data_IF_862646311964
#
_entry.id   IF_862646311964
#
_cell.length_a   1.000
_cell.length_b   1.000
_cell.length_c   1.000
_cell.angle_alpha   90.00
_cell.angle_beta   90.00
_cell.angle_gamma   90.00
#
_symmetry.space_group_name_H-M   'P 1'
#
loop_
_entity.id
_entity.type
_entity.pdbx_description
1 polymer ?
#
# COMPACT_ATOMS: atom_id res chain seq x y z
N UNK A 1 12.47 -16.47 8.22
CA UNK A 1 11.95 -15.98 6.68
C UNK A 1 10.94 -16.63 5.84
N UNK A 2 9.39 -16.87 6.43
CA UNK A 2 8.68 -17.25 5.39
C UNK A 2 7.31 -16.19 5.41
N UNK A 3 7.22 -15.05 6.32
CA UNK A 3 6.20 -14.36 6.18
C UNK A 3 5.01 -14.17 5.06
N UNK A 4 6.47 -13.57 4.21
CA UNK A 4 5.66 -13.16 3.04
C UNK A 4 5.74 -14.56 1.80
N UNK A 5 6.29 -15.40 2.12
CA UNK A 5 6.03 -16.81 1.37
C UNK A 5 4.44 -16.79 0.71
N UNK A 6 4.19 -16.84 -0.90
CA UNK A 6 2.84 -17.31 -1.35
C UNK A 6 2.54 -15.46 -2.06
N UNK A 7 3.39 -14.91 -1.16
CA UNK A 7 2.69 -13.10 -1.70
C UNK A 7 3.49 -12.25 -2.33
N UNK A 8 3.05 -11.01 -3.16
CA UNK A 8 3.72 -10.38 -3.10
C UNK A 8 3.37 -8.98 -2.43
N UNK A 9 3.97 -8.48 -1.06
CA UNK A 9 3.82 -7.24 -0.35
C UNK A 9 4.46 -5.71 -0.77
N UNK A 10 3.76 -5.11 -0.51
CA UNK A 10 4.22 -3.60 -0.72
C UNK A 10 5.83 -3.34 0.08
N UNK A 11 6.35 -2.87 -1.38
CA UNK A 11 8.15 -2.27 -0.56
C UNK A 11 8.22 -0.86 -0.21
N UNK A 12 9.22 -0.08 -0.11
CA UNK A 12 9.52 1.26 0.56
C UNK A 12 9.18 1.85 -1.10
N UNK A 13 9.25 1.53 -2.30
CA UNK A 13 9.50 1.81 -3.22
C UNK A 13 7.72 2.56 -3.52
N UNK A 14 6.89 1.51 -3.56
CA UNK A 14 5.32 1.37 -3.68
C UNK A 14 5.10 2.58 -2.62
N UNK A 15 4.96 2.78 -1.56
CA UNK A 15 4.81 3.80 -0.22
C UNK A 15 5.07 4.84 -0.65
N UNK A 16 6.72 4.69 -1.21
CA UNK A 16 7.30 6.34 -1.36
C UNK A 16 6.44 6.67 -3.02
N UNK A 17 6.20 6.02 -4.10
CA UNK A 17 5.36 6.66 -4.70
C UNK A 17 3.72 7.29 -4.24
N UNK A 18 3.42 6.44 -3.43
CA UNK A 18 1.88 6.86 -2.62
C UNK A 18 1.94 8.18 -1.74
N UNK A 19 3.29 8.04 -1.12
CA UNK A 19 3.61 9.82 -0.67
C UNK A 19 3.66 10.64 -1.65
N UNK A 20 4.79 10.47 -2.71
CA UNK A 20 4.84 11.50 -4.09
C UNK A 20 3.76 12.17 -4.42
N UNK A 21 2.97 10.83 -4.83
CA UNK A 21 1.62 11.53 -5.48
C UNK A 21 0.97 12.30 -4.77
N UNK A 22 0.47 11.85 -3.03
CA UNK A 22 0.29 12.83 -1.79
C UNK A 22 0.48 14.27 -2.29
N UNK A 23 1.67 14.41 -2.38
CA UNK A 23 2.40 15.46 -2.03
C UNK A 23 2.29 16.52 -3.44
N UNK A 24 2.57 15.58 -4.22
CA UNK A 24 2.33 16.06 -5.93
C UNK A 24 0.49 16.89 -6.31
N UNK A 25 -0.42 16.53 -5.78
CA UNK A 25 -1.75 17.11 -6.10
C UNK A 25 -1.70 18.67 -5.96
N UNK A 26 -2.69 19.53 -6.63
CA UNK A 26 -2.73 20.86 -6.49
C UNK A 26 -3.26 21.02 -5.20
N UNK A 27 -3.21 22.62 -5.33
CA UNK A 27 -3.18 23.41 -3.67
C UNK A 27 -4.67 23.23 -3.45
N UNK A 28 -5.33 23.20 -4.19
CA UNK A 28 -6.78 22.80 -3.70
C UNK A 28 -7.33 21.41 -3.32
N UNK A 29 -6.68 20.78 -3.97
CA UNK A 29 -6.99 19.70 -3.43
C UNK A 29 -6.26 18.94 -2.16
N UNK A 30 -7.30 17.88 -1.17
CA UNK A 30 -6.41 17.61 0.08
C UNK A 30 -7.14 15.97 0.23
N UNK A 31 -5.58 15.35 0.49
CA UNK A 31 -5.87 13.97 0.62
C UNK A 31 -5.63 13.80 1.89
N UNK A 32 -6.85 13.48 2.58
CA UNK A 32 -7.49 13.34 4.17
C UNK A 32 -6.56 11.97 4.71
N UNK A 33 -6.92 11.26 4.17
CA UNK A 33 -6.77 9.54 4.41
C UNK A 33 -6.37 9.03 3.00
N UNK A 34 -5.56 7.80 2.90
CA UNK A 34 -4.90 7.06 2.27
C UNK A 34 -4.59 5.48 2.45
N UNK A 35 -5.82 4.61 2.22
CA UNK A 35 -5.34 2.94 2.87
C UNK A 35 -4.63 2.40 1.48
N UNK A 36 -3.69 2.06 1.77
CA UNK A 36 -2.98 1.07 0.90
C UNK A 36 -2.39 -0.14 1.38
N UNK A 37 -3.17 -1.70 0.40
CA UNK A 37 -2.57 -2.83 0.69
C UNK A 37 -2.44 -3.52 -0.20
N UNK A 38 -1.46 -4.34 0.20
CA UNK A 38 -1.32 -5.33 -1.19
C UNK A 38 -2.70 -6.18 -1.57
N UNK A 39 -2.70 -6.40 -2.97
CA UNK A 39 -3.68 -7.21 -3.57
C UNK A 39 -4.11 -8.59 -2.88
N UNK A 40 -3.66 -9.31 -2.40
CA UNK A 40 -3.46 -10.41 -1.54
C UNK A 40 -4.22 -10.19 -0.45
N UNK A 41 -4.16 -9.42 0.70
CA UNK A 41 -4.66 -8.51 1.94
C UNK A 41 -6.23 -7.97 1.43
N UNK A 42 -7.23 -8.45 2.69
CA UNK A 42 -7.72 -7.80 2.95
C UNK A 42 -8.32 -6.93 3.83
N UNK A 43 -7.70 -7.32 4.94
CA UNK A 43 -7.39 -6.47 6.56
C UNK A 43 -5.81 -6.57 6.77
N UNK A 44 -5.89 -6.37 8.12
CA UNK A 44 -4.76 -6.35 8.82
C UNK A 44 -4.57 -7.67 9.20
N UNK A 45 -5.33 -8.51 9.15
CA UNK A 45 -6.21 -9.89 9.67
C UNK A 45 -6.35 -11.30 8.53
N UNK A 46 -6.40 -11.00 7.16
CA UNK A 46 -6.72 -11.78 6.38
C UNK A 46 -6.07 -11.55 5.13
N UNK A 47 -5.31 -13.02 4.57
CA UNK A 47 -3.99 -13.10 3.81
C UNK A 47 -4.54 -14.29 2.97
N UNK A 48 -4.77 -13.72 1.45
CA UNK A 48 -4.74 -14.84 0.75
C UNK A 48 -3.23 -15.30 -0.07
N UNK A 49 -3.15 -16.52 0.87
CA UNK A 49 -1.62 -17.19 0.17
C UNK A 49 -1.66 -18.03 -0.89
N UNK A 50 -0.89 -18.03 -1.88
CA UNK A 50 -1.30 -19.36 -3.02
C UNK A 50 -0.22 -20.37 -2.45
#
# INVERSE_FOLDING_TARGET
>A
DNVYKGIRPLTGDDIAETVYFAASVPEYMQIAEMLVMPTNQATGTIVSRK
#
